data_IF_226167942213
#
_entry.id   IF_226167942213
#
_cell.length_a   1.000
_cell.length_b   1.000
_cell.length_c   1.000
_cell.angle_alpha   90.00
_cell.angle_beta   90.00
_cell.angle_gamma   90.00
#
_symmetry.space_group_name_H-M   'P 1'
#
loop_
_entity.id
_entity.type
_entity.pdbx_description
1 polymer ?
#
# COMPACT_ATOMS: atom_id res chain seq x y z
N UNK A 1 20.52 29.02 10.77
CA UNK A 1 18.92 29.16 10.39
C UNK A 1 18.43 30.72 11.25
N UNK A 2 18.47 30.17 12.62
CA UNK A 2 18.19 31.78 13.83
C UNK A 2 19.01 33.07 13.35
N UNK A 3 20.41 33.02 12.79
CA UNK A 3 21.40 34.30 12.20
C UNK A 3 21.14 34.79 11.26
N UNK A 4 20.52 34.11 10.28
CA UNK A 4 19.93 34.65 9.15
C UNK A 4 18.66 35.39 9.35
N UNK A 5 17.58 34.68 9.88
CA UNK A 5 16.59 35.41 10.16
C UNK A 5 16.38 36.66 11.10
N UNK A 6 17.11 36.99 12.04
CA UNK A 6 17.30 37.79 12.64
C UNK A 6 17.91 38.71 12.35
N UNK A 7 19.15 38.82 11.85
CA UNK A 7 19.64 40.00 10.34
C UNK A 7 18.78 40.62 9.52
N UNK A 8 17.61 39.92 9.12
CA UNK A 8 16.29 40.48 8.26
C UNK A 8 15.50 40.40 8.74
N UNK A 9 14.92 40.88 10.46
CA UNK A 9 13.66 40.81 10.78
C UNK A 9 12.63 41.75 10.28
N UNK A 10 13.07 42.64 9.50
CA UNK A 10 11.92 43.57 9.16
C UNK A 10 11.08 42.82 7.41
N UNK A 11 11.90 41.52 6.77
CA UNK A 11 11.13 40.64 5.80
C UNK A 11 11.26 39.51 6.46
N UNK A 12 12.10 38.67 6.86
CA UNK A 12 12.07 37.64 7.65
C UNK A 12 11.28 36.70 9.23
N UNK A 13 11.17 38.03 9.55
CA UNK A 13 9.70 37.57 10.70
C UNK A 13 8.59 38.67 10.55
N UNK A 14 8.06 37.87 11.24
CA UNK A 14 6.38 38.68 11.72
C UNK A 14 5.72 38.89 13.56
N UNK A 15 5.33 39.65 13.12
CA UNK A 15 4.77 40.19 14.45
C UNK A 15 3.60 38.90 15.14
N UNK A 16 2.58 38.80 13.98
CA UNK A 16 1.53 37.95 14.67
C UNK A 16 1.40 36.92 14.08
N UNK A 17 0.93 35.75 13.98
CA UNK A 17 0.81 34.81 13.25
C UNK A 17 -0.05 34.98 12.34
N UNK A 18 -1.34 35.80 12.14
CA UNK A 18 -2.71 36.32 11.32
C UNK A 18 -1.91 36.90 10.49
N UNK A 19 -0.96 37.95 10.55
CA UNK A 19 -0.37 38.55 9.86
C UNK A 19 0.49 37.83 8.49
N UNK A 20 1.16 36.72 9.56
CA UNK A 20 2.28 35.79 8.89
C UNK A 20 1.45 34.59 7.79
N UNK A 21 -0.18 34.29 8.32
CA UNK A 21 -0.30 33.44 7.63
C UNK A 21 -1.04 34.26 5.99
N UNK A 22 -1.42 35.44 5.98
CA UNK A 22 -2.10 36.23 5.13
C UNK A 22 -0.78 36.71 4.56
N UNK A 23 0.24 37.09 4.68
CA UNK A 23 1.69 37.20 4.01
C UNK A 23 1.94 36.15 3.24
N UNK A 24 1.73 34.48 3.76
CA UNK A 24 2.09 33.40 3.19
C UNK A 24 1.31 33.00 1.79
N UNK A 25 0.03 33.37 1.97
CA UNK A 25 -0.87 33.49 0.84
C UNK A 25 -0.96 34.51 0.18
N UNK A 26 -0.25 35.10 0.04
CA UNK A 26 -0.52 36.92 -0.88
C UNK A 26 1.27 36.94 -1.61
N UNK A 27 2.27 36.40 -0.96
CA UNK A 27 3.57 36.52 -1.33
C UNK A 27 4.29 35.37 -1.61
N UNK A 28 5.54 35.27 -2.16
CA UNK A 28 6.46 34.11 -1.43
C UNK A 28 6.92 34.36 -0.66
N UNK A 29 6.02 33.42 0.33
CA UNK A 29 7.12 33.76 1.38
C UNK A 29 6.24 32.14 2.83
N UNK A 30 7.61 31.68 2.82
CA UNK A 30 7.34 30.62 3.77
C UNK A 30 7.56 31.05 5.47
N UNK A 31 6.36 30.59 6.18
CA UNK A 31 6.11 30.77 7.39
C UNK A 31 6.60 29.47 8.58
N UNK A 32 7.69 29.91 9.72
CA UNK A 32 7.60 28.52 10.62
C UNK A 32 7.18 28.86 11.57
N UNK A 33 6.45 27.83 12.16
CA UNK A 33 4.79 28.17 13.01
C UNK A 33 5.06 26.32 14.16
N UNK A 34 4.43 26.26 14.71
CA UNK A 34 4.17 25.48 15.54
C UNK A 34 3.20 24.20 15.30
N UNK A 35 4.08 23.20 15.04
CA UNK A 35 3.27 21.77 14.16
C UNK A 35 1.70 21.58 14.47
N UNK A 36 1.32 21.96 15.49
CA UNK A 36 -0.49 21.99 15.79
C UNK A 36 -1.31 22.96 15.28
N UNK A 37 -0.65 24.37 15.39
CA UNK A 37 -1.10 25.55 14.24
C UNK A 37 -1.25 24.97 12.80
N UNK A 38 -0.13 24.82 12.07
CA UNK A 38 -0.12 24.17 11.26
C UNK A 38 -1.22 23.11 10.72
N UNK A 39 -0.72 22.28 11.29
CA UNK A 39 -2.31 21.32 11.11
C UNK A 39 -3.54 21.76 11.68
N UNK A 40 -3.72 22.67 12.11
CA UNK A 40 -5.20 23.12 11.74
C UNK A 40 -5.69 24.34 11.22
N UNK A 41 -4.54 25.25 10.94
CA UNK A 41 -4.70 26.35 9.83
C UNK A 41 -4.79 25.34 8.23
N UNK A 42 -3.96 24.34 8.12
CA UNK A 42 -4.14 23.54 6.77
C UNK A 42 -5.51 22.76 6.71
N UNK A 43 -5.68 22.42 7.45
CA UNK A 43 -7.38 21.62 7.61
C UNK A 43 -8.40 22.44 7.07
N UNK A 44 -8.32 23.75 7.71
CA UNK A 44 -9.47 24.65 7.39
C UNK A 44 -8.82 25.26 5.99
N UNK A 45 -7.89 25.91 5.39
CA UNK A 45 -7.52 26.48 4.84
C UNK A 45 -6.85 25.64 3.40
N UNK A 46 -7.32 25.32 2.34
CA UNK A 46 -6.80 24.48 1.26
C UNK A 46 -5.75 25.12 0.52
N UNK A 47 -5.74 26.42 0.49
CA UNK A 47 -4.69 27.17 -0.22
C UNK A 47 -3.26 26.85 0.56
N UNK A 48 -3.14 26.19 1.69
CA UNK A 48 -1.78 26.14 2.94
C UNK A 48 -1.47 25.03 2.65
N UNK A 49 0.03 24.58 2.88
CA UNK A 49 0.22 23.00 2.61
C UNK A 49 2.03 23.53 3.30
N UNK A 50 1.95 21.88 4.45
CA UNK A 50 3.12 21.72 4.99
C UNK A 50 4.14 20.99 4.56
N UNK A 51 5.30 21.65 4.50
CA UNK A 51 6.47 21.60 3.94
C UNK A 51 7.31 20.93 4.51
N UNK A 52 7.50 19.26 4.82
CA UNK A 52 8.92 19.30 5.03
C UNK A 52 8.45 18.42 6.44
N UNK A 53 9.35 18.21 7.84
CA UNK A 53 8.85 17.67 8.80
C UNK A 53 8.86 18.15 10.12
N UNK A 54 9.09 18.18 10.88
CA UNK A 54 9.27 18.71 12.74
C UNK A 54 10.37 18.50 12.71
N UNK A 55 11.00 20.28 12.79
CA UNK A 55 12.33 20.60 12.97
C UNK A 55 13.16 20.40 14.55
N UNK A 56 11.83 20.09 15.49
CA UNK A 56 12.05 19.85 16.92
C UNK A 56 10.73 19.42 17.21
N UNK A 57 10.97 18.43 18.51
CA UNK A 57 9.63 18.15 19.27
C UNK A 57 9.80 18.91 20.69
N UNK A 58 8.83 19.50 20.61
CA UNK A 58 8.09 20.45 21.77
C UNK A 58 6.94 20.08 22.00
N UNK A 59 6.51 20.14 23.62
CA UNK A 59 5.14 20.30 23.96
C UNK A 59 4.65 21.08 25.22
N UNK A 60 3.65 20.92 25.17
CA UNK A 60 2.61 21.62 26.15
C UNK A 60 3.08 21.16 27.31
N UNK A 61 2.70 21.98 28.26
CA UNK A 61 2.45 21.66 29.60
C UNK A 61 1.63 22.56 30.16
N UNK A 62 1.26 22.23 31.48
CA UNK A 62 0.28 22.92 32.47
C UNK A 62 1.39 22.98 33.50
N UNK A 63 1.56 24.50 33.84
CA UNK A 63 3.19 25.14 34.49
C UNK A 63 1.68 25.49 35.73
N UNK A 64 1.97 25.20 37.31
CA UNK A 64 2.06 25.75 38.40
C UNK A 64 2.89 26.29 39.11
N UNK A 65 2.97 27.03 39.87
CA UNK A 65 3.73 27.92 40.99
C UNK A 65 4.62 27.07 42.05
N UNK A 66 5.74 27.10 41.94
CA UNK A 66 6.77 26.68 42.46
C UNK A 66 6.54 25.80 44.14
N UNK A 67 6.43 24.92 44.57
CA UNK A 67 5.61 24.19 45.90
C UNK A 67 4.35 24.31 46.17
N UNK A 68 3.75 24.59 44.84
CA UNK A 68 2.25 24.36 44.81
C UNK A 68 2.18 22.38 45.40
N UNK A 69 0.73 22.49 46.02
CA UNK A 69 0.37 20.93 46.54
C UNK A 69 -0.43 20.12 45.18
N UNK A 70 -0.36 21.15 44.16
CA UNK A 70 -1.60 20.59 42.95
C UNK A 70 -0.73 20.00 41.83
N UNK A 71 0.98 20.12 41.61
CA UNK A 71 1.70 19.98 40.57
C UNK A 71 1.74 17.96 40.36
N UNK A 72 1.38 17.53 41.49
CA UNK A 72 1.66 15.83 41.60
C UNK A 72 0.15 15.41 41.19
N UNK A 73 -0.90 16.31 41.47
CA UNK A 73 -2.33 15.83 41.37
C UNK A 73 -2.59 15.76 39.77
N UNK A 74 -2.41 17.26 39.43
CA UNK A 74 -2.62 17.46 37.93
C UNK A 74 -2.19 16.30 37.17
N UNK A 75 -0.86 16.25 36.98
CA UNK A 75 0.45 15.47 36.89
C UNK A 75 -0.38 14.03 36.35
N UNK A 76 -0.91 13.25 37.47
CA UNK A 76 -1.62 11.98 37.84
C UNK A 76 -2.95 12.13 36.85
N UNK A 77 -3.75 13.05 37.01
CA UNK A 77 -4.28 13.25 36.08
C UNK A 77 -4.62 13.34 34.53
N UNK A 78 -3.70 14.36 34.22
CA UNK A 78 -3.02 14.52 32.93
C UNK A 78 -2.60 12.61 32.39
N UNK A 79 -1.75 12.12 33.22
CA UNK A 79 -1.59 10.53 32.64
C UNK A 79 -2.44 10.11 32.92
N UNK A 80 -3.86 9.90 33.62
CA UNK A 80 -5.52 8.97 33.81
C UNK A 80 -5.50 9.42 32.28
N UNK A 81 -5.78 10.79 31.74
CA UNK A 81 -6.23 11.06 30.51
C UNK A 81 -5.63 10.82 29.29
N UNK A 82 -4.31 10.63 29.08
CA UNK A 82 -3.39 10.21 28.28
C UNK A 82 -3.70 8.35 27.92
N UNK A 83 -3.82 7.83 29.11
CA UNK A 83 -4.09 6.14 29.49
C UNK A 83 -5.36 6.10 28.40
N UNK A 84 -5.92 6.57 29.13
CA UNK A 84 -7.54 6.26 28.96
C UNK A 84 -8.06 7.16 26.96
N UNK A 85 -7.04 7.70 26.53
CA UNK A 85 -7.14 7.64 25.01
C UNK A 85 -8.39 9.63 25.01
N UNK A 86 -8.30 9.81 26.25
CA UNK A 86 -9.45 10.71 26.16
C UNK A 86 -8.82 12.41 25.48
N UNK A 87 -7.62 12.80 25.68
CA UNK A 87 -7.11 13.64 25.11
C UNK A 87 -6.67 13.54 23.45
N UNK A 88 -6.51 12.27 22.91
CA UNK A 88 -6.23 12.15 21.73
C UNK A 88 -7.99 12.60 20.97
N UNK A 89 -9.20 11.73 21.68
CA UNK A 89 -10.84 12.31 21.53
C UNK A 89 -10.57 13.86 21.34
N UNK A 90 -10.25 14.81 22.14
CA UNK A 90 -10.22 16.42 22.05
C UNK A 90 -9.84 16.60 21.02
N UNK A 91 -8.50 15.90 20.71
CA UNK A 91 -7.47 16.99 19.59
C UNK A 91 -8.17 16.29 18.64
N UNK A 92 -8.68 15.00 18.34
CA UNK A 92 -9.63 14.80 16.76
C UNK A 92 -10.76 15.75 16.86
N UNK A 93 -11.59 16.23 17.90
CA UNK A 93 -13.04 16.57 18.22
C UNK A 93 -12.81 18.09 17.74
N UNK A 94 -11.50 18.54 17.89
CA UNK A 94 -11.39 20.06 18.01
C UNK A 94 -10.03 20.57 17.02
N UNK A 95 -9.52 19.49 16.30
CA UNK A 95 -8.52 19.73 15.15
C UNK A 95 -9.49 19.37 13.68
N UNK A 96 -10.04 18.02 13.77
CA UNK A 96 -11.13 17.93 12.54
C UNK A 96 -12.12 18.85 12.35
N UNK A 97 -11.30 19.62 11.23
CA UNK A 97 -12.84 20.59 10.60
C UNK A 97 -12.79 20.24 9.30
N UNK A 98 -14.04 20.18 8.88
CA UNK A 98 -14.69 19.70 7.33
C UNK A 98 -13.67 21.00 6.25
N UNK A 99 -13.25 21.72 6.19
CA UNK A 99 -12.44 22.80 5.59
C UNK A 99 -12.45 22.51 4.53
N UNK A 100 -11.21 20.94 4.14
CA UNK A 100 -11.09 20.45 2.59
C UNK A 100 -11.51 19.74 2.72
N UNK A 101 -12.59 19.15 1.51
CA UNK A 101 -12.47 18.19 0.83
C UNK A 101 -11.32 16.95 0.88
N UNK A 102 -11.57 16.39 1.27
CA UNK A 102 -10.53 14.84 1.24
C UNK A 102 -10.45 15.41 -0.14
N UNK A 103 -9.24 15.59 -1.40
CA UNK A 103 -8.80 15.29 -2.60
C UNK A 103 -9.17 13.99 -2.83
N UNK A 104 -10.36 13.23 -2.21
CA UNK A 104 -10.40 11.89 -3.25
C UNK A 104 -9.45 11.51 -4.30
N UNK A 105 -8.74 10.90 -4.62
CA UNK A 105 -8.08 10.85 -5.55
C UNK A 105 -6.72 11.22 -6.17
N UNK A 106 -5.99 12.05 -5.64
CA UNK A 106 -4.67 12.15 -5.97
C UNK A 106 -3.11 11.24 -5.38
N UNK A 107 -3.72 10.67 -4.93
CA UNK A 107 -3.08 9.62 -4.22
C UNK A 107 -2.97 8.20 -4.46
N UNK A 108 -3.88 8.00 -5.06
CA UNK A 108 -4.62 6.22 -5.52
C UNK A 108 -3.24 6.19 -6.84
N UNK A 109 -2.25 6.50 -7.46
CA UNK A 109 -1.56 6.32 -8.23
C UNK A 109 0.04 6.56 -8.04
N UNK A 110 0.23 6.33 -7.25
CA UNK A 110 1.95 6.26 -7.22
C UNK A 110 2.91 5.56 -6.37
N UNK A 111 1.86 4.41 -5.44
CA UNK A 111 2.80 3.52 -5.25
C UNK A 111 2.56 1.81 -5.61
N UNK A 112 1.40 1.76 -5.77
CA UNK A 112 0.91 0.48 -6.23
C UNK A 112 1.15 -0.42 -7.16
N UNK A 113 1.45 0.46 -8.68
CA UNK A 113 1.12 -0.10 -10.26
C UNK A 113 2.50 0.46 -10.33
N UNK A 114 2.99 1.46 -10.47
CA UNK A 114 3.95 2.02 -10.96
C UNK A 114 5.28 1.02 -10.71
N UNK A 115 5.21 0.93 -9.32
CA UNK A 115 6.29 -0.01 -8.91
C UNK A 115 6.50 -1.60 -9.09
N UNK A 116 5.41 -1.73 -8.86
CA UNK A 116 4.55 -3.58 -9.20
C UNK A 116 5.07 -3.76 -10.56
N UNK A 117 5.00 -3.15 -11.69
CA UNK A 117 4.88 -2.91 -13.01
C UNK A 117 5.94 -3.66 -13.71
N UNK A 118 7.56 -3.50 -13.24
CA UNK A 118 8.73 -4.06 -13.76
C UNK A 118 8.46 -6.14 -13.03
N UNK A 119 7.42 -6.36 -12.22
CA UNK A 119 7.40 -7.94 -12.19
C UNK A 119 6.75 -8.29 -13.14
N UNK A 120 5.43 -8.21 -13.80
CA UNK A 120 4.39 -7.92 -15.00
C UNK A 120 5.60 -8.37 -16.11
N UNK A 121 6.36 -6.97 -16.28
CA UNK A 121 6.91 -6.72 -17.50
C UNK A 121 8.32 -8.57 -17.72
N UNK A 122 8.60 -8.48 -16.38
CA UNK A 122 9.54 -9.72 -16.34
C UNK A 122 8.82 -11.00 -16.75
N UNK A 123 8.15 -11.49 -15.87
CA UNK A 123 6.91 -12.47 -16.32
C UNK A 123 6.29 -12.64 -17.75
N UNK A 124 5.84 -11.30 -18.41
CA UNK A 124 5.78 -11.67 -19.64
C UNK A 124 6.71 -11.47 -20.57
N UNK A 125 7.85 -11.04 -20.43
CA UNK A 125 8.87 -11.20 -21.58
C UNK A 125 9.89 -12.60 -21.04
N UNK A 126 10.00 -13.12 -19.92
CA UNK A 126 10.28 -14.76 -19.47
C UNK A 126 9.31 -15.72 -20.64
N UNK A 127 7.63 -15.54 -20.28
CA UNK A 127 6.64 -16.54 -21.31
C UNK A 127 7.44 -16.19 -22.35
N UNK A 128 6.86 -15.25 -23.57
CA UNK A 128 7.77 -15.16 -24.53
C UNK A 128 8.69 -15.66 -25.07
N UNK A 129 10.27 -15.38 -24.68
CA UNK A 129 11.22 -15.96 -24.57
C UNK A 129 11.10 -17.93 -24.38
N UNK A 130 10.33 -17.95 -23.49
CA UNK A 130 10.32 -19.64 -23.20
C UNK A 130 9.88 -20.14 -24.53
N UNK A 131 8.53 -19.54 -25.05
CA UNK A 131 8.00 -20.20 -26.38
C UNK A 131 8.93 -19.79 -27.87
N UNK A 132 9.64 -18.47 -27.81
CA UNK A 132 10.75 -18.83 -28.76
C UNK A 132 11.88 -19.90 -28.83
N UNK A 133 11.88 -20.47 -27.57
CA UNK A 133 13.35 -21.41 -27.15
C UNK A 133 12.66 -22.80 -27.25
N UNK A 134 11.18 -22.85 -27.31
CA UNK A 134 10.93 -24.45 -27.23
C UNK A 134 10.19 -24.32 -28.78
N UNK A 135 10.15 -23.45 -29.54
CA UNK A 135 9.67 -23.47 -31.14
C UNK A 135 11.28 -23.63 -32.19
N UNK A 136 12.56 -23.40 -31.48
CA UNK A 136 13.42 -22.95 -31.75
C UNK A 136 14.10 -24.50 -31.48
N UNK A 137 13.65 -25.27 -30.64
CA UNK A 137 14.70 -26.44 -30.22
C UNK A 137 13.57 -27.68 -31.38
N UNK A 138 12.49 -27.41 -31.26
CA UNK A 138 11.14 -28.06 -31.90
C UNK A 138 11.71 -27.97 -33.63
N UNK A 139 12.31 -26.97 -34.53
CA UNK A 139 12.58 -26.83 -35.28
C UNK A 139 14.22 -27.25 -35.71
N UNK A 140 14.96 -27.19 -34.31
CA UNK A 140 16.13 -27.91 -34.69
C UNK A 140 16.05 -29.14 -34.61
N UNK A 141 15.15 -29.92 -33.54
CA UNK A 141 14.87 -31.58 -33.35
C UNK A 141 13.95 -32.04 -34.32
N UNK A 142 13.24 -30.99 -35.13
CA UNK A 142 12.61 -31.43 -36.28
C UNK A 142 13.37 -31.70 -37.41
N UNK A 143 14.18 -31.04 -37.49
CA UNK A 143 15.10 -30.98 -39.08
C UNK A 143 16.29 -31.93 -38.81
N UNK A 144 16.90 -32.11 -36.90
CA UNK A 144 17.86 -33.27 -36.59
C UNK A 144 16.94 -34.66 -36.87
N UNK A 145 15.60 -35.14 -36.33
CA UNK A 145 14.59 -35.78 -37.09
C UNK A 145 14.57 -36.10 -38.16
N UNK A 146 14.64 -35.76 -38.87
CA UNK A 146 14.59 -35.99 -40.72
C UNK A 146 15.96 -36.33 -40.66
N UNK A 147 17.43 -35.80 -40.19
CA UNK A 147 18.31 -36.49 -40.62
C UNK A 147 18.38 -37.97 -39.42
N UNK A 148 17.74 -37.46 -37.86
CA UNK A 148 17.70 -38.91 -37.27
C UNK A 148 16.04 -39.92 -37.39
N UNK A 149 15.62 -39.63 -38.60
CA UNK A 149 14.43 -40.92 -39.43
C UNK A 149 15.48 -42.24 -39.40
N UNK A 150 16.22 -42.13 -39.95
CA UNK A 150 17.43 -43.08 -40.33
C UNK A 150 17.97 -44.32 -38.83
N UNK A 151 18.61 -43.28 -37.67
CA UNK A 151 18.42 -43.77 -36.63
C UNK A 151 17.36 -43.61 -35.33
N UNK A 152 16.51 -43.56 -35.32
CA UNK A 152 15.31 -43.85 -34.53
C UNK A 152 14.78 -44.96 -34.74
N UNK A 153 14.04 -45.04 -35.98
CA UNK A 153 13.86 -46.70 -35.91
C UNK A 153 14.57 -47.64 -35.73
N UNK A 154 16.16 -47.64 -35.29
CA UNK A 154 16.99 -48.21 -34.76
C UNK A 154 16.74 -48.30 -33.11
N UNK A 155 16.92 -47.22 -32.47
CA UNK A 155 16.51 -46.83 -31.04
C UNK A 155 15.29 -46.82 -30.46
N UNK A 156 14.02 -46.58 -31.10
CA UNK A 156 12.82 -46.59 -30.92
C UNK A 156 12.31 -48.31 -30.54
N UNK A 157 13.16 -49.29 -30.84
CA UNK A 157 12.58 -50.66 -30.96
C UNK A 157 12.82 -50.78 -29.15
N UNK A 158 14.02 -50.30 -28.63
CA UNK A 158 13.86 -50.65 -27.13
C UNK A 158 13.09 -50.00 -25.79
N UNK A 159 12.61 -49.40 -25.96
CA UNK A 159 12.18 -48.21 -24.78
C UNK A 159 10.95 -48.39 -24.40
N UNK A 160 10.20 -49.70 -24.29
CA UNK A 160 9.21 -49.81 -24.15
C UNK A 160 9.02 -50.49 -23.30
N UNK A 161 9.48 -50.83 -22.44
CA UNK A 161 10.10 -51.59 -21.21
C UNK A 161 10.28 -51.00 -19.62
N UNK A 162 10.27 -50.22 -19.69
CA UNK A 162 10.35 -49.21 -18.41
C UNK A 162 9.60 -48.29 -17.41
N UNK A 163 8.03 -47.92 -17.77
CA UNK A 163 7.38 -46.96 -17.20
C UNK A 163 6.06 -48.12 -16.80
N UNK A 164 6.30 -49.29 -15.75
CA UNK A 164 5.25 -49.73 -15.03
C UNK A 164 5.97 -50.41 -14.47
N UNK A 165 6.68 -49.41 -13.36
CA UNK A 165 7.43 -49.31 -12.17
C UNK A 165 7.02 -48.37 -11.06
N UNK A 166 5.92 -48.04 -10.38
CA UNK A 166 5.63 -46.85 -9.43
C UNK A 166 4.00 -46.80 -9.87
N UNK A 167 3.15 -47.37 -9.03
CA UNK A 167 3.42 -47.82 -7.76
C UNK A 167 1.88 -48.72 -7.54
N UNK A 168 1.58 -49.72 -7.78
CA UNK A 168 0.12 -50.37 -7.07
C UNK A 168 0.90 -50.64 -5.65
N UNK A 169 0.02 -49.91 -4.67
CA UNK A 169 -0.09 -50.61 -3.27
C UNK A 169 -1.79 -51.08 -3.36
N UNK A 170 -2.58 -51.93 -3.47
CA UNK A 170 -3.67 -52.24 -3.19
C UNK A 170 -4.45 -51.82 -1.83
N UNK A 171 -5.58 -51.55 -2.19
CA UNK A 171 -6.64 -52.06 -1.20
C UNK A 171 -7.81 -52.16 -1.91
N UNK A 172 -8.38 -53.06 -2.54
CA UNK A 172 -10.34 -53.68 -2.41
C UNK A 172 -11.04 -53.47 -1.63
N UNK A 173 -11.98 -53.17 -2.42
CA UNK A 173 -13.17 -52.78 -1.93
C UNK A 173 -14.44 -52.44 -2.75
N UNK A 174 -15.30 -52.70 -3.93
CA UNK A 174 -16.78 -52.65 -3.80
C UNK A 174 -17.27 -51.45 -3.72
N UNK A 175 -17.72 -50.82 -4.09
CA UNK A 175 -19.33 -50.45 -4.80
C UNK A 175 -19.40 -49.04 -5.58
N UNK A 176 -19.97 -49.32 -6.71
CA UNK A 176 -21.62 -49.72 -7.62
C UNK A 176 -21.87 -47.68 -6.34
N UNK A 177 -22.07 -47.34 -7.94
CA UNK A 177 -23.26 -46.93 -8.23
C UNK A 177 -22.84 -45.40 -9.32
N UNK A 178 -23.40 -45.58 -10.08
CA UNK A 178 -23.72 -44.47 -11.06
C UNK A 178 -25.03 -43.43 -11.22
N UNK A 179 -24.58 -42.45 -11.11
CA UNK A 179 -25.60 -41.33 -10.67
C UNK A 179 -26.81 -41.42 -11.12
N UNK A 180 -27.75 -42.11 -11.11
CA UNK A 180 -29.08 -42.29 -11.43
C UNK A 180 -29.97 -41.00 -9.96
N UNK A 181 -30.19 -39.81 -10.67
CA UNK A 181 -31.93 -40.22 -10.84
C UNK A 181 -32.21 -38.75 -11.28
N UNK A 182 -32.06 -38.56 -12.40
CA UNK A 182 -33.34 -36.90 -13.08
C UNK A 182 -34.69 -37.45 -13.13
N UNK A 183 -35.53 -36.89 -12.78
CA UNK A 183 -36.64 -36.79 -12.84
C UNK A 183 -37.87 -36.38 -11.47
N UNK A 184 -38.07 -35.13 -11.77
CA UNK A 184 -39.64 -34.75 -11.43
C UNK A 184 -40.03 -33.40 -11.87
N UNK A 185 -41.23 -33.94 -12.99
CA UNK A 185 -42.52 -33.75 -13.09
C UNK A 185 -42.73 -31.70 -13.20
N UNK A 186 -42.99 -31.45 -14.45
CA UNK A 186 -44.79 -30.90 -14.29
C UNK A 186 -44.03 -30.22 -16.18
N UNK A 187 -44.86 -31.07 -16.73
CA UNK A 187 -46.29 -30.81 -17.24
C UNK A 187 -46.89 -29.38 -18.18
N UNK A 188 -46.75 -29.31 -19.52
CA UNK A 188 -47.93 -28.79 -20.44
C UNK A 188 -47.90 -29.30 -21.61
N UNK A 189 -48.96 -29.04 -22.17
CA UNK A 189 -49.78 -29.49 -23.78
C UNK A 189 -49.12 -29.43 -25.24
N UNK A 190 -48.66 -30.06 -26.05
CA UNK A 190 -49.83 -30.13 -27.08
C UNK A 190 -49.41 -30.11 -28.59
N UNK A 191 -50.02 -31.35 -29.13
CA UNK A 191 -50.02 -31.63 -30.57
C UNK A 191 -48.80 -31.94 -31.16
#
# INVERSE_FOLDING_TARGET
>A
MWAFMSSRKNTALVKNNKEGITRVLTTDYAMLMESTSIEYISQRNCNLTQIGGLIDSKGYGVGTPIGSPYRDKVTIAILQLQEEGKLHMMKEKWWRGNGCPEEDNKEANALGVENIGGIFIVLAAGLVLSVFVAIGEFIYKARRNADIEEAFCFFYGVQSRQFQRRGSTSSSGTSLSTDLESGRLLGDDTD
#
